data_IF_720016847422
#
_entry.id   IF_720016847422
#
_cell.length_a   1.000
_cell.length_b   1.000
_cell.length_c   1.000
_cell.angle_alpha   90.00
_cell.angle_beta   90.00
_cell.angle_gamma   90.00
#
_symmetry.space_group_name_H-M   'P 1'
#
loop_
_entity.id
_entity.type
_entity.pdbx_description
1 polymer ?
#
# COMPACT_ATOMS: atom_id res chain seq x y z
N UNK A 1 -15.74 -15.76 1.15
CA UNK A 1 -15.46 -16.73 0.10
C UNK A 1 -14.43 -17.59 0.10
N UNK A 2 -13.47 -17.79 0.88
CA UNK A 2 -12.81 -19.06 0.93
C UNK A 2 -13.49 -20.38 1.71
N UNK A 3 -13.72 -20.06 3.02
CA UNK A 3 -14.67 -20.88 3.95
C UNK A 3 -15.23 -21.45 2.77
N UNK A 4 -16.52 -21.07 1.91
CA UNK A 4 -17.28 -21.94 1.32
C UNK A 4 -16.31 -23.01 -0.20
N UNK A 5 -15.37 -22.29 -0.24
CA UNK A 5 -14.58 -23.01 -1.35
C UNK A 5 -13.94 -24.39 -1.09
N UNK A 6 -13.61 -23.98 0.14
CA UNK A 6 -12.85 -24.93 0.92
C UNK A 6 -13.42 -26.46 1.32
N UNK A 7 -13.31 -27.74 1.11
CA UNK A 7 -14.35 -28.59 1.35
C UNK A 7 -13.90 -29.47 2.69
N UNK A 8 -13.46 -28.63 3.74
CA UNK A 8 -13.19 -28.76 5.37
C UNK A 8 -12.93 -27.36 6.30
N UNK A 9 -12.88 -27.07 7.21
CA UNK A 9 -12.66 -25.98 7.98
C UNK A 9 -11.24 -25.60 8.36
N UNK A 10 -10.28 -26.71 8.04
CA UNK A 10 -8.89 -26.69 8.65
C UNK A 10 -8.60 -26.08 7.11
N UNK A 11 -8.67 -26.78 6.20
CA UNK A 11 -8.25 -26.37 4.62
C UNK A 11 -8.54 -24.47 4.33
N UNK A 12 -9.48 -24.40 5.27
CA UNK A 12 -10.29 -23.31 4.65
C UNK A 12 -9.32 -21.98 5.79
N UNK A 13 -9.13 -22.17 6.46
CA UNK A 13 -7.75 -21.53 8.02
C UNK A 13 -6.83 -21.32 7.09
N UNK A 14 -5.75 -22.61 6.70
CA UNK A 14 -4.39 -22.22 5.80
C UNK A 14 -4.90 -21.57 4.77
N UNK A 15 -5.85 -21.81 3.63
CA UNK A 15 -5.98 -20.73 2.15
C UNK A 15 -6.30 -19.20 2.98
N UNK A 16 -6.73 -19.22 3.94
CA UNK A 16 -7.48 -17.60 4.60
C UNK A 16 -6.08 -16.54 5.17
N UNK A 17 -4.99 -17.86 6.51
CA UNK A 17 -4.30 -17.68 6.27
C UNK A 17 -3.05 -17.44 5.31
N UNK A 18 -2.71 -17.99 4.17
CA UNK A 18 -2.00 -17.64 2.87
C UNK A 18 -2.35 -16.39 2.64
N UNK A 19 -3.80 -16.38 1.84
CA UNK A 19 -4.44 -15.11 1.59
C UNK A 19 -4.07 -13.59 2.44
N UNK A 20 -4.40 -13.83 3.31
CA UNK A 20 -3.63 -12.58 3.70
C UNK A 20 -2.92 -11.97 4.15
N UNK A 21 -1.27 -13.39 4.06
CA UNK A 21 -0.16 -13.05 4.24
C UNK A 21 0.27 -12.38 2.85
N UNK A 22 -0.42 -13.03 1.91
CA UNK A 22 -0.28 -12.07 0.59
C UNK A 22 -0.61 -10.46 0.12
N UNK A 23 -1.78 -10.45 1.01
CA UNK A 23 -2.40 -9.13 0.72
C UNK A 23 -1.13 -8.12 1.59
N UNK A 24 -1.07 -8.99 2.78
CA UNK A 24 -0.18 -7.81 3.81
C UNK A 24 1.18 -7.96 3.47
N UNK A 25 1.69 -8.61 2.63
CA UNK A 25 3.35 -8.42 1.99
C UNK A 25 3.25 -7.39 0.89
N UNK A 26 2.38 -7.40 0.15
CA UNK A 26 2.09 -6.72 -1.38
C UNK A 26 1.10 -5.00 -1.14
N UNK A 27 1.00 -4.99 0.56
CA UNK A 27 0.03 -3.78 0.62
C UNK A 27 0.77 -2.54 0.25
N UNK A 28 2.30 -2.38 0.23
CA UNK A 28 2.92 -1.19 0.37
C UNK A 28 3.70 -0.80 1.23
N UNK A 29 3.80 -0.90 2.27
CA UNK A 29 4.01 -0.80 3.60
C UNK A 29 5.80 -1.23 3.48
N UNK A 30 6.03 -2.30 3.58
CA UNK A 30 7.49 -3.00 3.55
C UNK A 30 8.35 -2.84 2.31
N UNK A 31 7.82 -2.57 1.43
CA UNK A 31 8.34 -1.98 -0.02
C UNK A 31 7.19 -1.31 -0.59
N UNK A 32 8.06 0.09 -1.04
CA UNK A 32 7.53 1.59 -1.96
C UNK A 32 7.39 0.94 -3.26
N UNK A 33 5.89 1.21 -3.90
CA UNK A 33 5.80 0.41 -5.23
C UNK A 33 6.70 0.73 -6.48
N UNK A 34 7.27 1.84 -6.19
CA UNK A 34 8.45 2.36 -6.86
C UNK A 34 9.14 1.33 -6.90
N UNK A 35 10.21 0.72 -5.72
CA UNK A 35 11.15 -0.06 -5.60
C UNK A 35 10.37 -1.64 -5.87
N UNK A 36 9.10 -1.73 -6.53
CA UNK A 36 8.93 -3.17 -6.62
C UNK A 36 9.01 -3.60 -8.40
N UNK A 37 9.42 -5.04 -8.54
CA UNK A 37 9.33 -5.79 -9.62
C UNK A 37 8.33 -5.12 -10.53
N UNK A 38 8.22 -5.00 -11.36
CA UNK A 38 7.28 -4.81 -12.81
C UNK A 38 5.65 -5.82 -12.72
N UNK A 39 6.13 -6.84 -12.32
CA UNK A 39 5.41 -8.10 -12.51
C UNK A 39 4.46 -7.93 -10.96
N UNK A 40 4.76 -7.63 -9.73
CA UNK A 40 4.26 -7.27 -8.73
C UNK A 40 3.20 -6.34 -8.48
N UNK A 41 3.47 -5.11 -9.25
CA UNK A 41 2.50 -4.18 -9.25
C UNK A 41 1.01 -4.45 -9.33
N UNK A 42 0.90 -5.34 -9.82
CA UNK A 42 -0.88 -6.04 -9.98
C UNK A 42 -1.24 -6.41 -9.10
N UNK A 43 -0.44 -7.11 -8.10
CA UNK A 43 -1.04 -7.60 -6.88
C UNK A 43 -0.84 -6.20 -5.59
N UNK A 44 0.13 -5.07 -5.80
CA UNK A 44 -0.60 -4.15 -5.21
C UNK A 44 -1.45 -3.56 -5.24
N UNK A 45 -1.90 -3.28 -6.75
CA UNK A 45 -3.04 -2.37 -7.20
C UNK A 45 -4.25 -3.96 -6.89
N UNK A 46 -4.42 -4.78 -6.73
CA UNK A 46 -5.82 -5.75 -6.43
C UNK A 46 -5.66 -5.71 -4.51
N UNK A 47 -4.29 -5.69 -3.93
CA UNK A 47 -4.35 -5.65 -2.35
C UNK A 47 -5.61 -4.53 -1.72
N UNK A 48 -6.98 -4.98 -1.04
CA UNK A 48 -7.34 -4.32 -0.91
C UNK A 48 -6.58 -3.27 0.49
N UNK A 49 -5.50 -3.86 1.47
CA UNK A 49 -5.09 -3.37 2.18
C UNK A 49 -4.11 -2.33 1.92
N UNK A 50 -4.35 -1.97 0.59
CA UNK A 50 -3.28 -1.10 -0.57
C UNK A 50 -3.90 0.43 -0.10
N UNK A 51 -5.40 0.05 -0.43
CA UNK A 51 -6.32 1.47 0.25
C UNK A 51 -6.78 1.77 1.26
N UNK A 52 -6.64 0.57 2.16
CA UNK A 52 -7.18 1.22 3.54
C UNK A 52 -5.81 1.87 4.33
N UNK A 53 -4.50 1.05 4.03
CA UNK A 53 -2.97 1.97 4.65
C UNK A 53 -3.17 3.43 4.42
N UNK A 54 -2.98 3.46 2.71
CA UNK A 54 -3.56 5.25 1.87
C UNK A 54 -4.05 5.74 2.58
N UNK A 55 -5.00 5.43 3.12
CA UNK A 55 -5.97 6.73 3.80
C UNK A 55 -5.99 6.65 5.35
N UNK A 56 -5.78 5.43 5.91
CA UNK A 56 -5.18 5.36 7.14
C UNK A 56 -4.19 6.54 7.88
N UNK A 57 -3.24 6.25 6.80
CA UNK A 57 -1.68 6.89 7.03
C UNK A 57 -1.77 8.65 6.81
N UNK A 58 -2.47 8.65 5.76
CA UNK A 58 -2.71 10.32 5.10
C UNK A 58 -3.48 11.06 6.05
N UNK A 59 -4.70 10.26 7.00
CA UNK A 59 -5.09 10.64 7.81
C UNK A 59 -4.57 11.20 9.37
N UNK A 60 -3.39 10.22 9.10
CA UNK A 60 -3.15 10.71 10.51
C UNK A 60 -1.80 11.93 10.64
N UNK A 61 -0.90 11.74 9.37
CA UNK A 61 -0.15 12.46 8.77
C UNK A 61 -0.20 13.66 8.42
N UNK A 62 -1.36 13.85 8.22
CA UNK A 62 -1.84 15.57 7.29
C UNK A 62 -1.90 16.11 8.45
N UNK A 63 -0.90 17.59 7.66
CA UNK A 63 -0.80 18.51 8.43
C UNK A 63 -0.21 18.44 9.80
N UNK A 64 0.48 17.31 9.80
CA UNK A 64 1.52 17.57 10.95
C UNK A 64 2.47 18.06 10.87
N UNK A 65 2.97 18.72 11.68
CA UNK A 65 4.77 19.43 11.32
C UNK A 65 5.35 18.19 12.13
N UNK A 66 6.62 18.35 11.44
CA UNK A 66 7.60 16.79 11.65
C UNK A 66 8.91 18.02 11.87
N UNK A 67 9.14 17.94 13.58
CA UNK A 67 10.01 18.42 14.25
C UNK A 67 11.55 17.24 14.02
N UNK A 68 12.59 17.21 13.81
CA UNK A 68 13.52 16.49 13.95
C UNK A 68 14.42 16.52 15.01
N UNK A 69 14.97 15.56 15.63
CA UNK A 69 15.83 15.01 16.81
C UNK A 69 16.80 15.69 16.36
N UNK A 70 17.93 15.69 17.28
CA UNK A 70 19.31 15.75 17.30
C UNK A 70 19.75 14.11 16.40
N UNK A 71 19.50 13.16 16.67
CA UNK A 71 20.06 12.26 15.90
C UNK A 71 18.94 11.93 14.62
N UNK A 72 18.32 12.55 14.04
CA UNK A 72 17.30 12.57 12.32
C UNK A 72 17.99 14.02 11.67
N UNK A 73 18.72 14.85 12.26
CA UNK A 73 18.97 16.06 11.13
C UNK A 73 20.75 14.86 10.53
N UNK A 74 20.43 15.55 9.38
CA UNK A 74 21.60 15.42 8.08
C UNK A 74 22.21 16.15 8.66
N UNK A 75 23.48 15.61 9.22
CA UNK A 75 24.70 16.86 9.46
C UNK A 75 25.37 17.06 8.07
N UNK A 76 25.79 18.04 7.76
CA UNK A 76 26.75 18.45 6.60
C UNK A 76 27.81 19.67 6.87
N UNK A 77 28.71 19.43 5.48
CA UNK A 77 29.51 20.73 5.80
C UNK A 77 29.89 21.71 4.54
N UNK A 78 28.75 23.33 4.89
CA UNK A 78 28.79 23.97 3.77
C UNK A 78 30.50 24.49 2.97
N UNK A 79 30.39 25.02 1.90
CA UNK A 79 32.36 25.48 1.43
C UNK A 79 32.44 26.37 2.22
N UNK A 80 33.29 26.61 2.09
CA UNK A 80 34.14 27.67 2.84
C UNK A 80 33.42 29.03 2.49
N UNK A 81 33.49 30.10 3.54
CA UNK A 81 32.42 30.92 3.66
C UNK A 81 31.52 31.63 2.94
N UNK A 82 30.92 29.86 3.01
CA UNK A 82 29.16 30.15 2.97
C UNK A 82 28.24 29.61 4.32
N UNK A 83 27.35 30.01 4.19
CA UNK A 83 26.43 30.06 5.70
C UNK A 83 25.64 28.62 5.31
N UNK A 84 24.68 27.83 6.15
CA UNK A 84 23.94 26.74 5.97
C UNK A 84 22.42 27.14 5.16
N UNK A 85 22.27 28.03 5.46
CA UNK A 85 20.82 28.82 4.82
C UNK A 85 21.27 29.47 3.10
N UNK A 86 22.46 29.91 3.44
CA UNK A 86 22.74 30.68 1.86
C UNK A 86 23.08 28.84 0.86
N UNK A 87 23.85 27.97 1.56
CA UNK A 87 24.22 26.89 0.37
C UNK A 87 23.17 26.20 0.11
N UNK A 88 21.96 25.81 1.26
CA UNK A 88 21.11 24.82 1.06
C UNK A 88 19.73 25.84 0.45
N UNK A 89 19.52 27.27 -0.18
CA UNK A 89 18.49 27.81 -0.27
C UNK A 89 18.31 27.03 -1.75
N UNK A 90 19.14 27.07 -2.56
CA UNK A 90 18.67 26.32 -4.18
C UNK A 90 18.19 25.17 -4.06
N UNK A 91 18.45 24.21 -2.83
CA UNK A 91 18.33 23.24 -2.31
C UNK A 91 16.76 23.02 -2.20
N UNK A 92 16.36 23.98 -1.00
CA UNK A 92 14.76 24.14 -1.02
C UNK A 92 14.18 24.80 -1.76
N UNK A 93 14.61 25.41 -2.92
CA UNK A 93 13.82 26.04 -3.92
C UNK A 93 12.78 24.55 -4.86
N UNK A 94 13.78 23.78 -4.35
CA UNK A 94 12.99 22.27 -5.15
C UNK A 94 12.49 21.35 -4.94
N UNK A 95 12.98 21.29 -3.37
CA UNK A 95 13.31 19.90 -2.18
C UNK A 95 12.60 20.87 -1.02
N UNK A 96 11.92 19.69 -0.59
CA UNK A 96 10.86 20.08 0.94
C UNK A 96 11.79 19.76 2.26
N UNK A 97 11.31 20.14 3.20
CA UNK A 97 12.05 20.46 4.39
C UNK A 97 12.72 21.71 5.10
N UNK A 98 13.78 21.58 6.00
CA UNK A 98 13.53 22.67 6.72
C UNK A 98 15.69 22.71 7.13
N UNK A 99 16.35 23.73 7.69
CA UNK A 99 17.94 24.03 8.30
C UNK A 99 17.26 24.69 9.73
N UNK A 100 17.32 23.83 10.52
CA UNK A 100 17.76 24.67 12.03
C UNK A 100 18.11 25.35 12.11
N UNK A 101 19.77 25.23 11.68
CA UNK A 101 20.38 26.17 12.14
C UNK A 101 21.39 27.32 11.01
N UNK A 102 20.76 28.09 10.49
CA UNK A 102 20.83 28.77 9.15
C UNK A 102 21.84 29.45 8.94
N UNK A 103 22.21 30.33 10.03
CA UNK A 103 23.83 31.35 10.53
C UNK A 103 25.08 30.13 10.66
N UNK A 104 24.71 28.99 10.84
CA UNK A 104 26.13 28.08 11.01
C UNK A 104 27.07 28.07 9.98
N UNK A 105 28.66 28.05 10.47
CA UNK A 105 29.41 28.15 9.32
C UNK A 105 30.21 26.66 8.91
N UNK A 106 29.47 25.69 9.98
CA UNK A 106 29.70 24.47 9.91
C UNK A 106 28.66 23.31 10.39
N UNK A 107 28.60 22.34 10.45
CA UNK A 107 27.75 21.20 10.83
C UNK A 107 25.29 21.94 10.71
N UNK A 108 25.77 22.12 9.26
CA UNK A 108 24.40 22.25 9.00
C UNK A 108 23.50 21.06 9.55
N UNK A 109 22.51 21.05 10.52
CA UNK A 109 21.63 20.49 10.97
C UNK A 109 20.35 20.50 9.79
N UNK A 110 20.02 19.59 8.83
CA UNK A 110 18.90 19.10 7.74
C UNK A 110 17.99 18.54 8.37
N UNK A 111 16.36 18.80 8.42
CA UNK A 111 15.28 17.94 8.48
C UNK A 111 14.89 17.58 6.55
N UNK A 112 14.41 16.65 6.73
CA UNK A 112 14.48 16.50 5.01
C UNK A 112 12.87 16.47 4.85
N UNK A 113 12.00 16.79 6.12
CA UNK A 113 10.80 16.75 6.28
C UNK A 113 9.74 17.98 6.76
N UNK A 114 9.39 18.90 6.55
CA UNK A 114 8.99 20.00 7.42
C UNK A 114 7.58 19.53 7.65
N UNK A 115 6.78 18.99 6.87
CA UNK A 115 5.01 18.34 7.38
C UNK A 115 5.02 17.16 6.93
N UNK A 116 4.14 16.57 7.48
CA UNK A 116 3.70 14.49 7.52
C UNK A 116 3.63 14.41 5.93
N UNK A 117 2.16 15.47 5.69
CA UNK A 117 2.45 15.70 4.07
C UNK A 117 2.94 15.41 2.60
N UNK A 118 4.61 15.73 3.11
CA UNK A 118 5.73 15.66 2.46
C UNK A 118 6.20 14.70 2.31
N UNK A 119 6.65 13.53 3.27
CA UNK A 119 6.64 12.38 3.42
C UNK A 119 5.58 11.30 3.02
N UNK A 120 4.54 11.40 2.98
CA UNK A 120 3.53 10.70 2.06
C UNK A 120 3.43 10.69 0.76
N UNK A 121 3.82 11.86 0.05
CA UNK A 121 4.48 12.16 -1.78
C UNK A 121 5.37 11.31 -2.04
N UNK A 122 6.25 10.37 -1.39
CA UNK A 122 7.48 10.25 -1.13
C UNK A 122 7.14 8.01 -1.50
N UNK A 123 6.37 8.15 -0.42
CA UNK A 123 5.54 7.07 -0.64
C UNK A 123 4.37 6.63 -1.71
N UNK A 124 3.96 8.14 -2.49
CA UNK A 124 3.24 7.87 -3.40
C UNK A 124 1.44 7.90 -2.34
N UNK A 125 1.22 8.21 -1.46
CA UNK A 125 -0.20 8.22 -0.91
C UNK A 125 -0.42 9.65 -0.71
N UNK A 126 -1.46 9.74 -0.40
CA UNK A 126 -1.72 11.58 -0.32
C UNK A 126 -3.33 11.18 0.51
N UNK A 127 -3.37 12.90 1.35
CA UNK A 127 -4.98 12.50 1.67
C UNK A 127 -6.10 12.83 0.39
N UNK A 128 -5.91 13.61 -0.74
CA UNK A 128 -6.84 13.72 -1.69
C UNK A 128 -7.23 12.51 -2.20
N UNK A 129 -6.84 10.83 -1.65
CA UNK A 129 -7.17 9.85 -2.20
C UNK A 129 -8.11 9.49 -1.29
N UNK A 130 -7.99 9.87 0.21
CA UNK A 130 -9.35 9.38 1.10
C UNK A 130 -10.42 8.59 0.71
N UNK A 131 -11.08 9.14 0.02
CA UNK A 131 -12.81 9.46 -0.40
C UNK A 131 -12.79 8.13 -1.43
N UNK A 132 -11.56 8.35 -2.56
CA UNK A 132 -11.61 7.22 -3.72
C UNK A 132 -10.94 5.75 -3.15
N UNK A 133 -10.37 5.84 -1.70
CA UNK A 133 -9.88 4.42 -1.18
C UNK A 133 -10.92 3.86 -0.45
N UNK A 134 -11.80 4.80 0.14
CA UNK A 134 -12.98 4.47 1.09
C UNK A 134 -14.25 3.72 0.24
N UNK A 135 -14.15 4.22 -0.91
CA UNK A 135 -15.13 3.72 -2.13
C UNK A 135 -14.58 2.59 -3.06
N UNK A 136 -13.22 2.24 -2.79
CA UNK A 136 -12.65 0.75 -3.39
C UNK A 136 -12.97 -0.27 -1.98
N UNK A 137 -12.39 0.49 -1.00
CA UNK A 137 -13.22 -0.64 0.07
C UNK A 137 -14.28 -1.29 0.27
N UNK A 138 -15.79 -0.14 0.29
CA UNK A 138 -16.86 -0.11 0.09
C UNK A 138 -17.05 -1.31 -1.02
N UNK A 139 -16.41 -1.23 -2.32
CA UNK A 139 -16.80 -2.57 -3.34
C UNK A 139 -16.15 -3.88 -3.02
N UNK A 140 -14.99 -3.84 -2.68
CA UNK A 140 -14.47 -5.05 -1.97
C UNK A 140 -15.31 -5.57 -0.93
N UNK A 141 -15.95 -4.93 0.13
CA UNK A 141 -16.98 -5.83 0.42
C UNK A 141 -18.25 -5.92 -0.03
N UNK A 142 -18.98 -5.76 -0.71
CA UNK A 142 -20.22 -5.42 -1.67
C UNK A 142 -19.63 -7.09 -2.37
N UNK A 143 -18.42 -7.00 -3.27
CA UNK A 143 -17.98 -8.01 -4.52
C UNK A 143 -17.98 -9.49 -3.71
N UNK A 144 -17.31 -9.32 -1.93
CA UNK A 144 -16.93 -10.23 -1.25
C UNK A 144 -18.16 -10.64 -0.64
N UNK A 145 -19.52 -10.04 -0.35
CA UNK A 145 -20.36 -10.64 0.37
C UNK A 145 -21.46 -11.29 -0.88
N UNK A 146 -21.68 -10.53 -1.81
CA UNK A 146 -22.48 -10.84 -3.31
C UNK A 146 -21.66 -12.23 -3.82
N UNK A 147 -19.83 -12.67 -3.80
CA UNK A 147 -19.32 -13.63 -3.97
C UNK A 147 -20.09 -14.79 -2.94
N UNK A 148 -19.68 -14.04 -1.84
CA UNK A 148 -20.36 -14.98 -0.59
C UNK A 148 -21.66 -16.04 -0.82
N UNK A 149 -22.41 -15.12 -1.24
CA UNK A 149 -24.14 -15.64 -0.96
C UNK A 149 -24.04 -16.14 -2.79
N UNK A 150 -23.57 -15.88 -3.80
CA UNK A 150 -23.68 -16.38 -5.30
C UNK A 150 -22.64 -17.93 -5.17
N UNK A 151 -21.46 -17.94 -4.22
CA UNK A 151 -20.60 -19.40 -4.09
C UNK A 151 -22.05 -20.85 -3.27
N UNK A 152 -22.19 -19.83 -2.21
CA UNK A 152 -23.41 -20.66 -1.51
C UNK A 152 -24.38 -21.22 -1.75
N UNK A 153 -24.94 -20.43 -2.74
CA UNK A 153 -26.07 -20.79 -3.29
C UNK A 153 -25.76 -21.47 -5.03
N UNK A 154 -24.84 -21.60 -5.20
CA UNK A 154 -23.93 -22.68 -6.93
C UNK A 154 -23.96 -23.78 -5.69
N UNK A 155 -23.05 -23.78 -5.22
CA UNK A 155 -22.71 -24.84 -4.80
C UNK A 155 -23.37 -25.59 -3.42
N UNK A 156 -24.36 -25.55 -2.76
CA UNK A 156 -24.95 -25.67 -1.60
C UNK A 156 -26.29 -26.00 -2.51
N UNK A 157 -27.21 -24.95 -2.96
CA UNK A 157 -28.53 -25.36 -3.46
C UNK A 157 -28.74 -25.52 -4.82
N UNK A 158 -27.80 -25.24 -5.73
CA UNK A 158 -28.26 -25.88 -6.95
C UNK A 158 -27.64 -26.89 -7.25
N UNK A 159 -26.77 -27.29 -6.34
CA UNK A 159 -26.12 -28.97 -6.37
C UNK A 159 -25.24 -29.09 -8.08
N UNK A 160 -24.54 -27.47 -8.58
CA UNK A 160 -24.14 -28.03 -9.50
C UNK A 160 -23.29 -29.02 -9.49
N UNK A 161 -23.04 -30.82 -10.19
CA UNK A 161 -22.08 -31.19 -10.34
C UNK A 161 -20.99 -30.86 -10.79
N UNK A 162 -19.99 -30.13 -10.28
CA UNK A 162 -18.76 -29.11 -11.22
C UNK A 162 -18.46 -30.25 -11.91
N UNK A 163 -18.55 -31.82 -11.77
CA UNK A 163 -17.86 -32.46 -12.54
C UNK A 163 -18.64 -32.67 -13.93
N UNK A 164 -19.67 -32.52 -13.72
CA UNK A 164 -20.53 -32.75 -15.21
C UNK A 164 -20.06 -31.72 -16.10
N UNK A 165 -19.86 -30.52 -16.40
CA UNK A 165 -19.19 -29.19 -17.27
C UNK A 165 -17.89 -29.70 -17.98
N UNK A 166 -16.85 -30.09 -16.78
CA UNK A 166 -15.49 -30.50 -16.67
C UNK A 166 -15.40 -32.11 -17.51
N UNK A 167 -16.35 -32.64 -17.13
CA UNK A 167 -16.19 -34.39 -17.76
C UNK A 167 -17.08 -34.36 -19.14
N UNK A 168 -17.92 -33.29 -19.55
CA UNK A 168 -18.34 -33.29 -20.65
C UNK A 168 -17.05 -32.71 -21.98
N UNK A 169 -16.76 -31.86 -21.12
CA UNK A 169 -15.31 -30.92 -21.79
C UNK A 169 -14.30 -31.94 -22.57
N UNK A 170 -14.25 -32.58 -21.35
CA UNK A 170 -12.88 -34.18 -21.43
C UNK A 170 -13.83 -34.84 -22.36
N UNK A 171 -14.62 -34.98 -22.32
CA UNK A 171 -15.56 -35.90 -23.50
C UNK A 171 -15.37 -35.73 -24.99
N UNK A 172 -15.52 -34.47 -24.78
CA UNK A 172 -15.17 -33.66 -26.61
C UNK A 172 -14.05 -33.65 -27.02
N UNK A 173 -13.15 -33.69 -25.58
CA UNK A 173 -11.69 -33.34 -26.66
C UNK A 173 -10.78 -35.05 -26.89
N UNK A 174 -11.69 -35.77 -25.90
CA UNK A 174 -11.42 -37.21 -26.63
C UNK A 174 -11.79 -37.89 -27.67
N UNK A 175 -13.07 -37.17 -28.19
CA UNK A 175 -13.43 -36.78 -29.92
C UNK A 175 -13.09 -36.68 -31.17
N UNK A 176 -11.70 -35.73 -30.46
CA UNK A 176 -10.87 -35.07 -31.76
C UNK A 176 -9.77 -35.72 -31.69
#
# INVERSE_FOLDING_TARGET
MIVYCAPDLPSANVLTGLSLNFIMSFCGVVQVPKLMPGFWKFMWRLSPLTYYVDSFVSVLLHDRPVVCSQQEFNYLEPPANTTCGEYLRDYFASNDGYVDNPTATSNCAVCQYKVGDEYLKTVGMSWTHRWRNIGFFCVYIIFNLTAMVGLYYILRVRRLNLASPITSLMARFKKN
#
